data_IF_289169961975
#
_entry.id   IF_289169961975
#
_cell.length_a   1.000
_cell.length_b   1.000
_cell.length_c   1.000
_cell.angle_alpha   90.00
_cell.angle_beta   90.00
_cell.angle_gamma   90.00
#
_symmetry.space_group_name_H-M   'P 1'
#
loop_
_entity.id
_entity.type
_entity.pdbx_description
1 polymer ?
#
# COMPACT_ATOMS: atom_id res chain seq x y z
N UNK A 1 26.85 36.35 -9.81
CA UNK A 1 25.91 35.53 -9.45
C UNK A 1 25.95 34.28 -10.15
N UNK A 2 26.92 33.89 -10.21
CA UNK A 2 27.41 32.63 -10.99
C UNK A 2 27.87 31.09 -10.65
N UNK A 3 27.76 31.02 -9.24
CA UNK A 3 28.13 29.89 -8.55
C UNK A 3 27.26 28.30 -8.05
N UNK A 4 25.90 29.28 -8.65
CA UNK A 4 24.51 28.32 -8.57
C UNK A 4 24.22 26.93 -9.47
N UNK A 5 24.62 27.35 -10.47
CA UNK A 5 24.98 26.35 -11.97
C UNK A 5 25.28 24.88 -11.91
N UNK A 6 27.23 25.05 -11.34
CA UNK A 6 27.37 23.89 -11.43
C UNK A 6 27.02 22.82 -10.48
N UNK A 7 26.81 23.02 -9.15
CA UNK A 7 26.36 22.47 -8.17
C UNK A 7 24.91 21.24 -8.88
N UNK A 8 24.28 21.44 -9.69
CA UNK A 8 22.82 21.34 -10.15
C UNK A 8 23.40 20.24 -11.29
N UNK A 9 24.36 20.30 -12.00
CA UNK A 9 25.03 19.37 -13.05
C UNK A 9 25.91 18.38 -12.09
N UNK A 10 26.54 18.87 -10.56
CA UNK A 10 27.42 17.62 -10.68
C UNK A 10 26.46 16.62 -10.00
N UNK A 11 25.06 16.96 -9.63
CA UNK A 11 24.59 16.00 -8.17
C UNK A 11 23.49 15.04 -9.70
N UNK A 12 23.57 15.71 -10.87
CA UNK A 12 22.47 14.78 -12.03
C UNK A 12 23.91 13.61 -12.63
N UNK A 13 25.30 13.81 -12.65
CA UNK A 13 26.24 13.34 -12.81
C UNK A 13 26.43 12.01 -11.57
N UNK A 14 26.53 12.66 -10.41
CA UNK A 14 26.66 11.85 -9.49
C UNK A 14 25.55 10.57 -9.27
N UNK A 15 23.78 11.10 -9.37
CA UNK A 15 23.21 10.53 -9.78
C UNK A 15 23.23 9.13 -10.56
N UNK A 16 23.55 9.93 -11.90
CA UNK A 16 23.67 9.05 -13.42
C UNK A 16 24.37 8.07 -13.17
N UNK A 17 25.82 8.31 -12.78
CA UNK A 17 26.74 7.39 -12.09
C UNK A 17 26.55 5.92 -11.11
N UNK A 18 25.69 6.46 -10.00
CA UNK A 18 25.24 5.82 -9.07
C UNK A 18 24.17 4.67 -9.84
N UNK A 19 23.36 5.39 -10.46
CA UNK A 19 22.43 4.64 -11.02
C UNK A 19 22.88 3.87 -12.03
N UNK A 20 23.83 3.82 -12.71
CA UNK A 20 24.12 2.86 -13.71
C UNK A 20 25.19 1.72 -12.75
N UNK A 21 26.12 2.11 -12.13
CA UNK A 21 26.61 1.55 -11.44
C UNK A 21 25.66 0.66 -10.48
N UNK A 22 24.75 0.96 -9.82
CA UNK A 22 23.66 0.11 -9.08
C UNK A 22 23.02 -0.97 -10.33
N UNK A 23 22.97 -0.31 -11.43
CA UNK A 23 21.71 -1.79 -12.24
C UNK A 23 23.15 -2.35 -12.83
N UNK A 24 24.42 -2.09 -13.60
CA UNK A 24 25.99 -2.84 -13.55
C UNK A 24 26.06 -4.40 -12.65
N UNK A 25 25.66 -3.78 -11.49
CA UNK A 25 25.93 -4.42 -10.16
C UNK A 25 24.99 -5.12 -9.66
N UNK A 26 23.72 -5.13 -10.30
CA UNK A 26 22.24 -5.73 -10.15
C UNK A 26 22.49 -7.18 -10.97
N UNK A 27 22.82 -6.60 -12.66
CA UNK A 27 22.99 -7.20 -13.48
C UNK A 27 24.01 -8.18 -13.27
N UNK A 28 25.01 -7.96 -12.45
CA UNK A 28 26.14 -8.99 -12.39
C UNK A 28 25.87 -9.68 -11.14
N UNK A 29 25.23 -9.75 -10.34
CA UNK A 29 24.92 -10.15 -9.21
C UNK A 29 23.96 -11.28 -9.81
N UNK A 30 22.90 -11.08 -10.56
CA UNK A 30 21.84 -11.80 -11.08
C UNK A 30 22.42 -12.82 -12.67
N UNK A 31 23.41 -12.47 -12.78
CA UNK A 31 24.29 -13.17 -14.17
C UNK A 31 25.31 -14.49 -12.71
N UNK A 32 25.97 -13.96 -12.02
CA UNK A 32 26.77 -14.42 -10.63
C UNK A 32 25.89 -15.59 -10.25
N UNK A 33 24.61 -15.00 -9.60
CA UNK A 33 23.71 -16.25 -9.17
C UNK A 33 23.11 -17.18 -10.45
N UNK A 34 22.50 -16.34 -11.67
CA UNK A 34 22.63 -17.71 -12.51
C UNK A 34 23.54 -18.70 -12.79
N UNK A 35 24.81 -18.03 -13.05
CA UNK A 35 26.01 -19.21 -12.94
C UNK A 35 26.27 -19.97 -11.98
N UNK A 36 26.18 -19.46 -11.24
CA UNK A 36 26.52 -20.40 -9.67
C UNK A 36 25.21 -21.14 -9.75
N UNK A 37 23.76 -21.00 -9.57
CA UNK A 37 23.03 -22.41 -10.04
C UNK A 37 23.17 -23.09 -11.33
N UNK A 38 23.60 -22.42 -12.46
CA UNK A 38 23.71 -23.57 -13.85
C UNK A 38 25.07 -24.46 -13.27
N UNK A 39 25.94 -23.80 -12.57
CA UNK A 39 27.08 -24.97 -11.83
C UNK A 39 26.62 -25.61 -10.83
N UNK A 40 25.97 -25.38 -10.03
CA UNK A 40 24.91 -26.05 -9.11
C UNK A 40 24.54 -27.53 -9.60
N UNK A 41 23.32 -27.16 -10.17
CA UNK A 41 22.71 -27.78 -11.19
C UNK A 41 23.67 -28.52 -11.95
N UNK A 42 24.78 -28.06 -12.75
CA UNK A 42 25.51 -29.62 -13.86
C UNK A 42 26.45 -29.90 -12.76
N UNK A 43 26.63 -29.41 -11.59
CA UNK A 43 27.37 -30.64 -10.35
C UNK A 43 26.47 -31.34 -10.20
N UNK A 44 25.05 -30.86 -9.70
CA UNK A 44 23.90 -32.15 -8.94
C UNK A 44 23.77 -33.19 -10.41
N UNK A 45 23.87 -32.87 -11.71
CA UNK A 45 23.55 -33.32 -12.69
C UNK A 45 24.94 -34.49 -13.15
N UNK A 46 25.98 -34.02 -12.33
CA UNK A 46 27.09 -35.00 -12.82
C UNK A 46 27.24 -35.81 -11.82
N UNK A 47 26.43 -35.19 -10.27
CA UNK A 47 26.41 -36.30 -9.27
C UNK A 47 25.23 -36.88 -8.95
N UNK A 48 24.38 -36.77 -9.82
CA UNK A 48 23.38 -37.78 -10.66
C UNK A 48 24.64 -39.00 -11.01
N UNK A 49 25.34 -39.94 -9.80
CA UNK A 49 25.93 -40.96 -10.12
C UNK A 49 25.14 -41.98 -11.26
N UNK A 50 25.94 -41.86 -12.39
CA UNK A 50 26.02 -43.20 -13.79
C UNK A 50 26.18 -44.60 -12.63
N UNK A 51 25.28 -44.78 -11.87
CA UNK A 51 25.31 -46.30 -11.60
C UNK A 51 25.35 -46.86 -12.99
N UNK A 52 26.49 -47.42 -13.19
CA UNK A 52 26.29 -47.99 -14.20
C UNK A 52 26.36 -49.77 -13.37
N UNK A 53 25.59 -50.32 -13.65
CA UNK A 53 25.44 -51.61 -12.63
C UNK A 53 26.61 -52.50 -12.75
N UNK A 54 27.62 -52.39 -11.70
CA UNK A 54 28.93 -52.78 -11.63
C UNK A 54 28.19 -54.85 -11.45
N UNK A 55 28.77 -54.97 -12.62
CA UNK A 55 28.67 -56.71 -13.09
C UNK A 55 29.28 -57.48 -12.21
N UNK A 56 29.03 -57.68 -10.99
CA UNK A 56 29.74 -58.48 -10.06
C UNK A 56 29.71 -60.09 -10.25
N UNK A 57 30.51 -60.83 -11.84
CA UNK A 57 30.31 -61.86 -12.12
C UNK A 57 31.44 -62.47 -10.83
N UNK A 58 30.28 -63.12 -9.64
CA UNK A 58 30.44 -63.89 -8.89
C UNK A 58 29.74 -65.27 -8.89
N UNK A 59 30.47 -65.90 -9.82
CA UNK A 59 30.41 -67.55 -10.19
C UNK A 59 30.38 -68.12 -8.64
N UNK A 60 29.33 -68.57 -7.89
CA UNK A 60 29.46 -69.36 -6.73
C UNK A 60 28.29 -69.19 -5.64
N UNK A 61 27.37 -69.56 -5.66
CA UNK A 61 26.12 -70.10 -4.46
C UNK A 61 26.00 -69.05 -3.54
N UNK A 62 24.98 -68.22 -4.04
CA UNK A 62 24.13 -67.34 -3.19
C UNK A 62 22.60 -67.84 -3.75
N UNK A 63 21.94 -68.00 -3.03
CA UNK A 63 20.71 -67.85 -3.04
C UNK A 63 20.54 -66.32 -3.26
N UNK A 64 19.69 -65.68 -4.56
CA UNK A 64 19.41 -64.39 -4.54
C UNK A 64 18.27 -63.75 -4.04
N UNK A 65 19.07 -63.60 -2.64
CA UNK A 65 17.99 -62.75 -1.70
C UNK A 65 17.06 -61.68 -3.06
N UNK A 66 15.72 -60.96 -2.57
CA UNK A 66 15.23 -60.25 -3.50
C UNK A 66 15.76 -58.99 -2.74
N UNK A 67 15.89 -57.71 -3.50
CA UNK A 67 15.74 -56.46 -3.24
C UNK A 67 14.95 -56.17 -1.88
N UNK A 68 13.74 -56.62 -1.92
CA UNK A 68 12.79 -56.19 -0.51
C UNK A 68 13.40 -57.45 0.38
N UNK A 69 13.73 -58.40 0.58
CA UNK A 69 14.67 -59.01 2.04
C UNK A 69 15.77 -58.06 1.43
N UNK A 70 16.69 -57.50 0.98
CA UNK A 70 18.07 -57.01 1.30
C UNK A 70 17.60 -55.91 2.11
N UNK A 71 16.35 -54.60 1.24
CA UNK A 71 16.02 -53.50 2.44
C UNK A 71 15.24 -53.76 3.72
N UNK A 72 14.88 -55.02 4.03
CA UNK A 72 14.02 -55.31 4.90
C UNK A 72 15.29 -55.81 6.02
N UNK A 73 16.52 -56.41 5.77
CA UNK A 73 17.45 -56.88 6.74
C UNK A 73 18.19 -55.39 7.21
N UNK A 74 18.17 -54.49 6.06
CA UNK A 74 18.74 -53.31 6.36
C UNK A 74 18.38 -52.49 7.45
N UNK A 75 17.02 -52.51 7.54
CA UNK A 75 16.07 -51.81 8.38
C UNK A 75 15.98 -52.68 9.71
N UNK A 76 16.16 -53.87 9.37
CA UNK A 76 16.27 -54.67 10.97
C UNK A 76 17.75 -54.46 11.60
N UNK A 77 18.62 -54.59 10.80
CA UNK A 77 20.21 -53.55 11.12
C UNK A 77 20.41 -52.66 11.83
N UNK A 78 19.13 -51.41 11.22
CA UNK A 78 18.74 -49.92 11.22
C UNK A 78 18.46 -50.15 13.05
N UNK A 79 17.45 -51.05 13.03
CA UNK A 79 16.51 -50.59 14.21
C UNK A 79 17.44 -51.32 15.61
N UNK A 80 17.79 -52.57 15.71
CA UNK A 80 18.92 -52.94 16.21
C UNK A 80 20.06 -51.49 16.67
N UNK A 81 21.13 -51.30 15.90
CA UNK A 81 21.65 -50.22 15.82
C UNK A 81 21.32 -49.06 16.54
N UNK A 82 20.26 -49.14 16.52
CA UNK A 82 19.14 -47.72 17.40
C UNK A 82 18.68 -48.17 18.70
N UNK A 83 18.11 -49.52 18.72
CA UNK A 83 18.12 -50.10 19.75
C UNK A 83 19.65 -49.79 21.30
N UNK A 84 20.31 -50.58 20.42
CA UNK A 84 22.16 -50.58 21.00
C UNK A 84 22.42 -49.04 21.59
N UNK A 85 22.08 -48.33 20.99
CA UNK A 85 22.62 -46.72 20.92
C UNK A 85 21.84 -45.97 21.96
N UNK A 86 20.90 -46.33 22.07
CA UNK A 86 19.60 -45.81 23.26
C UNK A 86 19.64 -46.67 24.32
N UNK A 87 20.38 -47.66 24.75
CA UNK A 87 20.57 -48.22 25.86
C UNK A 87 21.99 -47.88 26.12
N UNK A 88 23.02 -47.91 25.26
CA UNK A 88 24.40 -47.14 25.91
C UNK A 88 24.00 -45.45 25.79
N UNK A 89 23.29 -44.52 25.83
CA UNK A 89 22.82 -43.56 26.19
C UNK A 89 22.17 -43.42 27.30
N UNK A 90 21.56 -44.70 27.69
CA UNK A 90 21.23 -44.54 29.35
C UNK A 90 21.88 -45.14 30.61
N UNK A 91 22.69 -45.73 29.93
CA UNK A 91 24.16 -46.44 30.43
C UNK A 91 24.33 -44.79 30.91
N UNK A 92 25.33 -44.31 30.31
CA UNK A 92 25.62 -42.99 30.04
C UNK A 92 24.94 -42.29 31.12
N UNK A 93 23.74 -42.08 30.91
CA UNK A 93 22.90 -41.00 31.20
C UNK A 93 22.87 -41.59 33.28
N UNK A 94 22.49 -42.89 33.27
CA UNK A 94 22.61 -43.38 34.73
C UNK A 94 23.93 -43.12 35.21
N UNK A 95 25.30 -43.34 34.36
CA UNK A 95 26.15 -43.35 35.21
C UNK A 95 26.98 -41.39 35.79
N UNK A 96 25.95 -41.00 34.61
CA UNK A 96 26.17 -40.05 35.25
C UNK A 96 25.48 -38.81 36.42
N UNK A 97 24.54 -39.69 36.65
CA UNK A 97 23.06 -39.24 37.14
C UNK A 97 23.87 -39.44 38.93
N UNK A 98 24.67 -40.72 38.93
CA UNK A 98 25.46 -41.11 39.89
C UNK A 98 26.89 -40.36 40.34
N UNK A 99 27.17 -39.69 39.36
CA UNK A 99 28.05 -38.30 39.87
C UNK A 99 27.89 -37.25 40.70
N UNK A 100 27.92 -37.03 41.86
CA UNK A 100 27.55 -36.02 42.78
C UNK A 100 27.77 -34.49 41.81
N UNK A 101 26.76 -33.83 41.72
CA UNK A 101 27.17 -32.36 40.77
C UNK A 101 28.20 -31.47 40.92
N UNK A 102 28.44 -30.92 42.55
CA UNK A 102 29.52 -30.62 43.34
C UNK A 102 30.99 -31.04 42.79
N UNK A 103 31.54 -31.67 41.87
CA UNK A 103 32.91 -32.58 40.95
C UNK A 103 33.52 -30.98 40.70
N UNK A 104 34.32 -30.14 40.42
CA UNK A 104 34.65 -29.12 39.72
C UNK A 104 35.69 -30.42 38.56
N UNK A 105 35.44 -29.87 37.16
CA UNK A 105 36.19 -30.49 36.60
C UNK A 105 37.80 -30.41 36.56
N UNK A 106 38.39 -31.11 37.48
CA UNK A 106 39.93 -31.40 37.72
C UNK A 106 40.11 -32.73 36.61
N UNK A 107 40.51 -31.90 35.41
CA UNK A 107 41.09 -32.64 33.77
C UNK A 107 41.13 -32.02 32.91
N UNK A 108 42.12 -31.86 32.09
CA UNK A 108 42.62 -31.29 31.16
C UNK A 108 42.26 -31.70 29.91
N UNK A 109 41.26 -30.86 29.31
CA UNK A 109 40.80 -30.59 28.28
C UNK A 109 41.37 -31.00 26.87
N UNK A 110 42.16 -30.63 26.97
CA UNK A 110 43.70 -31.26 25.68
C UNK A 110 43.44 -32.69 25.88
N UNK A 111 43.63 -33.54 26.86
CA UNK A 111 43.28 -34.94 27.09
C UNK A 111 41.81 -35.75 26.65
N UNK A 112 40.88 -34.92 26.76
CA UNK A 112 39.51 -35.10 26.34
C UNK A 112 39.32 -35.20 24.53
N UNK A 113 39.80 -34.12 24.08
CA UNK A 113 39.82 -33.83 22.89
C UNK A 113 40.71 -34.79 22.11
N UNK A 114 42.20 -35.49 22.89
CA UNK A 114 43.02 -36.41 22.10
C UNK A 114 42.18 -37.56 21.56
N UNK A 115 41.17 -37.87 22.05
CA UNK A 115 40.53 -39.56 22.30
C UNK A 115 39.11 -39.09 21.67
N UNK A 116 38.42 -39.98 20.90
CA UNK A 116 36.94 -40.23 20.28
C UNK A 116 36.66 -41.04 21.24
N UNK A 117 35.49 -40.33 21.33
CA UNK A 117 35.08 -41.04 22.75
C UNK A 117 33.95 -42.46 22.43
N UNK A 118 33.18 -42.47 21.04
CA UNK A 118 32.48 -43.41 20.53
C UNK A 118 33.36 -43.68 19.08
N UNK A 119 33.27 -44.67 19.35
CA UNK A 119 33.92 -45.02 17.32
C UNK A 119 32.91 -46.19 17.27
N UNK A 120 32.53 -46.23 15.98
CA UNK A 120 31.41 -46.52 15.32
C UNK A 120 31.64 -48.54 15.40
N UNK A 121 30.71 -49.43 14.77
CA UNK A 121 31.40 -50.92 14.67
C UNK A 121 30.99 -50.52 12.76
N UNK A 122 32.20 -52.13 12.62
CA UNK A 122 32.13 -51.87 11.63
C UNK A 122 30.72 -52.09 10.46
N UNK A 123 29.75 -52.65 11.29
CA UNK A 123 28.11 -53.00 10.86
C UNK A 123 27.50 -51.65 11.26
N UNK A 124 27.61 -50.91 11.77
CA UNK A 124 27.07 -49.45 12.08
C UNK A 124 26.40 -48.81 10.44
N UNK A 125 25.41 -48.76 10.70
CA UNK A 125 24.93 -47.40 9.08
C UNK A 125 24.84 -46.28 8.98
N UNK A 126 25.40 -45.70 10.20
CA UNK A 126 25.61 -44.03 10.80
C UNK A 126 25.86 -43.09 9.54
N UNK A 127 27.02 -43.62 8.97
CA UNK A 127 27.56 -43.34 7.20
C UNK A 127 26.63 -43.18 6.35
N UNK A 128 26.12 -44.26 6.01
CA UNK A 128 24.70 -43.45 5.54
C UNK A 128 23.35 -43.41 5.79
N UNK A 129 22.76 -43.60 6.94
CA UNK A 129 22.04 -42.72 7.60
C UNK A 129 22.60 -41.16 7.58
N UNK A 130 23.42 -40.47 8.00
CA UNK A 130 23.62 -39.52 8.00
C UNK A 130 24.08 -38.70 6.49
N UNK A 131 24.87 -39.73 6.02
CA UNK A 131 24.84 -38.96 4.40
C UNK A 131 23.68 -38.82 4.10
N UNK A 132 22.39 -39.74 3.77
CA UNK A 132 21.34 -39.85 3.61
C UNK A 132 20.53 -38.52 3.66
N UNK A 133 20.04 -38.39 5.09
CA UNK A 133 19.56 -37.31 6.21
C UNK A 133 20.06 -36.06 5.79
N UNK A 134 21.32 -35.76 5.90
CA UNK A 134 22.10 -34.52 5.60
C UNK A 134 21.90 -33.82 4.25
N UNK A 135 21.63 -35.02 3.50
CA UNK A 135 21.41 -34.95 1.77
C UNK A 135 20.08 -34.26 1.67
N UNK A 136 19.02 -35.53 2.13
CA UNK A 136 17.30 -35.54 1.57
C UNK A 136 17.03 -33.88 2.63
N UNK A 137 17.68 -33.44 3.88
CA UNK A 137 17.32 -32.20 4.54
C UNK A 137 17.86 -31.21 3.60
N UNK A 138 19.02 -30.99 3.46
CA UNK A 138 19.55 -29.94 2.36
C UNK A 138 18.94 -29.67 1.22
N UNK A 139 18.62 -30.98 0.25
CA UNK A 139 17.49 -30.99 -0.80
C UNK A 139 16.26 -29.87 -0.50
N UNK A 140 15.14 -30.39 0.54
CA UNK A 140 14.21 -29.69 0.91
C UNK A 140 14.20 -28.59 1.50
N UNK A 141 15.19 -27.99 2.31
CA UNK A 141 15.23 -27.03 2.58
C UNK A 141 15.68 -26.10 1.44
N UNK A 142 16.97 -26.10 0.74
CA UNK A 142 17.11 -25.25 -0.84
C UNK A 142 16.14 -25.39 -1.29
N UNK A 143 15.50 -26.15 -1.59
CA UNK A 143 14.31 -26.31 -2.39
C UNK A 143 12.38 -25.09 -2.04
N UNK A 144 12.66 -25.39 -0.81
CA UNK A 144 11.52 -24.58 0.19
C UNK A 144 12.22 -22.85 -0.07
N UNK A 145 13.63 -22.60 0.62
CA UNK A 145 14.24 -21.56 -0.21
C UNK A 145 13.85 -21.21 -1.25
N UNK A 146 14.78 -21.86 -1.99
CA UNK A 146 14.16 -21.69 -3.70
C UNK A 146 12.94 -20.69 -4.15
N UNK A 147 12.12 -22.00 -3.84
CA UNK A 147 10.27 -21.42 -4.09
C UNK A 147 10.15 -20.22 -3.19
N UNK A 148 10.64 -19.71 -2.12
CA UNK A 148 10.75 -18.27 -1.34
C UNK A 148 11.00 -17.31 -1.72
N UNK A 149 11.91 -17.88 -2.44
CA UNK A 149 12.76 -16.24 -3.14
C UNK A 149 12.07 -15.98 -4.57
N UNK A 150 11.78 -16.89 -5.13
CA UNK A 150 11.05 -16.64 -6.55
C UNK A 150 9.98 -16.02 -5.91
N UNK A 151 9.17 -16.37 -5.05
CA UNK A 151 7.85 -15.69 -4.69
C UNK A 151 8.35 -14.44 -4.69
N UNK A 152 9.05 -13.85 -3.80
CA UNK A 152 9.82 -12.72 -3.49
C UNK A 152 10.10 -11.95 -4.69
N UNK A 153 10.47 -12.34 -5.37
CA UNK A 153 11.26 -11.64 -6.55
C UNK A 153 10.30 -11.35 -7.71
N UNK A 154 9.08 -12.08 -7.72
CA UNK A 154 7.83 -11.50 -8.45
C UNK A 154 7.64 -10.26 -8.01
N UNK A 155 7.39 -10.43 -6.21
CA UNK A 155 6.89 -9.51 -5.63
C UNK A 155 7.29 -7.96 -5.76
N UNK A 156 8.81 -8.49 -5.70
CA UNK A 156 10.18 -7.26 -5.63
C UNK A 156 9.51 -6.41 -7.32
N UNK A 157 9.80 -7.31 -8.42
CA UNK A 157 9.50 -6.94 -9.66
C UNK A 157 8.73 -6.03 -10.26
N UNK A 158 7.37 -6.00 -9.36
CA UNK A 158 5.92 -5.41 -9.56
C UNK A 158 6.04 -4.45 -9.16
N UNK A 159 6.46 -4.00 -7.59
CA UNK A 159 7.30 -2.97 -6.66
C UNK A 159 7.84 -1.88 -7.72
N UNK A 160 8.71 -2.39 -8.13
CA UNK A 160 9.60 -2.18 -9.35
C UNK A 160 9.10 -0.64 -10.25
N UNK A 161 8.14 -1.95 -11.15
CA UNK A 161 7.08 -1.41 -11.89
C UNK A 161 6.69 -0.28 -11.14
N UNK A 162 5.56 -0.54 -10.53
CA UNK A 162 4.62 -0.19 -9.86
C UNK A 162 5.43 1.73 -9.51
N UNK A 163 6.95 1.59 -8.98
CA UNK A 163 7.68 2.58 -8.58
C UNK A 163 7.82 3.46 -9.34
N UNK A 164 8.20 3.03 -10.48
CA UNK A 164 8.68 3.56 -12.35
C UNK A 164 7.36 4.34 -12.80
N UNK A 165 6.29 3.96 -12.71
CA UNK A 165 4.74 4.09 -13.03
C UNK A 165 4.66 5.60 -12.12
N UNK A 166 4.69 5.55 -10.64
CA UNK A 166 4.80 6.90 -9.99
C UNK A 166 5.68 7.80 -10.05
N UNK A 167 6.75 7.19 -10.48
CA UNK A 167 8.00 8.64 -10.47
C UNK A 167 7.73 9.04 -12.40
N UNK A 168 7.01 8.41 -13.06
CA UNK A 168 6.73 8.65 -14.21
C UNK A 168 5.63 10.34 -13.98
N UNK A 169 4.36 9.44 -13.47
CA UNK A 169 3.41 10.28 -12.87
C UNK A 169 3.87 11.75 -12.34
N UNK A 170 4.61 11.69 -11.35
CA UNK A 170 5.37 12.57 -10.78
C UNK A 170 6.24 13.46 -11.52
N UNK A 171 6.74 13.24 -12.70
CA UNK A 171 7.37 13.85 -13.37
C UNK A 171 6.76 14.65 -14.51
N UNK A 172 5.59 14.21 -14.96
CA UNK A 172 4.11 14.92 -15.56
C UNK A 172 3.73 15.81 -14.44
N UNK A 173 3.69 15.38 -13.24
CA UNK A 173 2.69 16.46 -12.09
C UNK A 173 3.75 17.56 -12.37
N UNK A 174 5.16 17.63 -12.22
CA UNK A 174 6.15 18.43 -12.18
C UNK A 174 5.98 19.32 -12.98
N UNK A 175 6.49 18.73 -14.57
CA UNK A 175 5.93 19.42 -16.12
C UNK A 175 4.91 20.52 -15.81
N UNK A 176 3.34 20.30 -15.22
CA UNK A 176 2.21 20.67 -15.39
C UNK A 176 2.08 21.34 -14.70
N UNK A 177 3.15 21.99 -13.20
CA UNK A 177 2.82 22.78 -12.00
C UNK A 177 3.90 23.77 -12.55
N UNK A 178 5.27 23.14 -13.33
CA UNK A 178 5.97 24.33 -14.09
C UNK A 178 5.49 25.16 -15.22
N UNK A 179 4.65 24.54 -15.77
CA UNK A 179 3.98 25.24 -17.00
C UNK A 179 2.38 26.04 -16.45
N UNK A 180 2.11 25.50 -15.51
CA UNK A 180 1.06 26.71 -14.32
C UNK A 180 2.00 27.38 -13.58
N UNK A 181 3.21 27.98 -13.31
CA UNK A 181 3.95 28.76 -12.63
C UNK A 181 4.01 30.08 -13.72
N UNK A 182 4.56 29.41 -15.06
CA UNK A 182 4.86 30.05 -16.30
C UNK A 182 3.58 30.86 -16.77
N UNK A 183 2.06 30.68 -16.68
CA UNK A 183 1.57 30.62 -16.68
C UNK A 183 0.75 31.78 -15.38
N UNK A 184 0.52 31.34 -14.24
CA UNK A 184 0.22 32.13 -13.24
C UNK A 184 1.04 33.96 -13.10
N UNK A 185 2.33 33.91 -13.47
CA UNK A 185 3.09 34.78 -13.53
C UNK A 185 2.79 36.09 -14.16
N UNK A 186 2.11 35.15 -15.49
CA UNK A 186 1.50 35.85 -16.47
C UNK A 186 0.12 36.77 -16.21
N UNK A 187 -0.39 36.03 -15.53
CA UNK A 187 -1.69 36.21 -15.22
C UNK A 187 -2.48 36.55 -13.59
N UNK A 188 -1.47 36.74 -13.10
CA UNK A 188 -1.69 37.15 -11.06
C UNK A 188 -3.49 38.52 -11.18
N UNK A 189 -3.86 38.15 -11.86
CA UNK A 189 -5.00 39.02 -11.13
C UNK A 189 -6.56 38.71 -10.63
N UNK A 190 -6.62 38.27 -9.84
CA UNK A 190 -7.69 38.44 -8.53
C UNK A 190 -8.11 37.48 -8.37
N UNK A 191 -8.05 36.44 -7.57
CA UNK A 191 -8.58 35.55 -6.76
C UNK A 191 -7.73 35.71 -5.42
N UNK A 192 -7.89 36.68 -4.51
CA UNK A 192 -7.96 37.30 -2.98
C UNK A 192 -9.34 36.03 -2.77
N UNK A 193 -8.95 35.00 -2.19
CA UNK A 193 -10.69 34.45 -1.54
C UNK A 193 -11.14 35.95 -0.42
N UNK A 194 -12.38 35.89 -1.07
CA UNK A 194 -12.87 37.43 -0.53
C UNK A 194 -13.80 36.69 0.50
N UNK A 195 -13.59 37.46 1.45
CA UNK A 195 -14.04 37.01 3.03
C UNK A 195 -16.05 37.14 2.84
N UNK A 196 -16.54 36.25 3.55
CA UNK A 196 -17.82 36.03 3.30
C UNK A 196 -18.62 37.28 3.22
N UNK A 197 -18.42 38.00 4.64
CA UNK A 197 -19.37 39.17 4.79
C UNK A 197 -18.44 40.08 3.56
N UNK A 198 -17.71 40.17 2.64
CA UNK A 198 -17.08 41.20 1.82
C UNK A 198 -18.02 40.84 0.58
N UNK A 199 -18.28 39.63 0.18
CA UNK A 199 -19.44 39.02 -0.60
C UNK A 199 -20.85 39.21 -0.85
N UNK A 200 -21.04 39.07 1.00
CA UNK A 200 -22.34 39.05 0.97
C UNK A 200 -22.79 40.63 0.66
N UNK A 201 -21.60 41.66 1.08
CA UNK A 201 -22.12 43.08 0.97
C UNK A 201 -22.33 43.47 -0.86
N UNK A 202 -21.49 42.74 -1.43
CA UNK A 202 -21.32 42.93 -3.24
C UNK A 202 -22.31 42.80 -3.32
N UNK A 203 -23.01 41.11 -3.13
CA UNK A 203 -24.03 41.14 -3.49
C UNK A 203 -25.49 41.39 -2.94
N UNK A 204 -25.44 42.21 -1.74
CA UNK A 204 -26.47 43.08 -1.25
C UNK A 204 -26.49 44.16 -1.87
N UNK A 205 -25.46 45.12 -2.46
CA UNK A 205 -25.26 46.08 -3.09
C UNK A 205 -25.76 46.11 -5.01
N UNK A 206 -25.53 44.96 -5.20
CA UNK A 206 -26.25 44.43 -6.51
C UNK A 206 -27.50 44.37 -6.50
N UNK A 207 -27.89 43.02 -5.51
CA UNK A 207 -29.49 43.26 -5.70
C UNK A 207 -30.03 44.84 -5.42
N UNK A 208 -29.80 45.58 -4.57
CA UNK A 208 -29.62 47.06 -4.48
C UNK A 208 -30.15 47.62 -5.87
N UNK A 209 -28.82 47.70 -6.27
CA UNK A 209 -28.74 48.22 -7.69
C UNK A 209 -29.57 47.46 -8.74
N UNK A 210 -30.00 46.16 -8.43
CA UNK A 210 -30.58 45.35 -9.63
C UNK A 210 -32.22 46.14 -9.27
N UNK A 211 -32.29 46.02 -8.20
CA UNK A 211 -33.73 46.52 -7.97
C UNK A 211 -34.28 47.48 -7.94
N UNK A 212 -33.51 49.05 -8.69
CA UNK A 212 -33.37 50.29 -8.16
C UNK A 212 -33.12 50.63 -9.97
N UNK A 213 -32.49 49.58 -10.36
CA UNK A 213 -32.35 49.77 -12.09
C UNK A 213 -33.39 49.51 -12.71
N UNK A 214 -33.94 48.23 -12.79
CA UNK A 214 -34.37 47.36 -13.44
C UNK A 214 -35.90 46.53 -12.84
N UNK A 215 -35.81 46.69 -11.53
CA UNK A 215 -36.96 46.00 -11.24
C UNK A 215 -38.04 47.19 -10.64
N UNK A 216 -37.86 48.15 -10.35
CA UNK A 216 -38.82 49.08 -9.67
C UNK A 216 -39.22 49.77 -11.51
N UNK A 217 -38.44 49.67 -12.24
CA UNK A 217 -38.94 50.29 -13.57
C UNK A 217 -39.85 49.40 -14.16
N UNK A 218 -39.76 48.19 -14.24
CA UNK A 218 -40.61 47.41 -14.89
C UNK A 218 -42.04 47.38 -13.86
N UNK A 219 -42.06 47.83 -12.76
CA UNK A 219 -43.41 47.53 -11.87
C UNK A 219 -43.65 49.19 -11.82
N UNK A 220 -43.39 49.89 -12.24
CA UNK A 220 -44.07 50.65 -11.96
C UNK A 220 -45.03 51.03 -13.64
N UNK A 221 -46.85 51.41 -12.67
CA UNK A 221 -47.85 51.64 -13.69
C UNK A 221 -47.68 52.73 -13.54
N UNK A 222 -48.03 53.26 -14.92
CA UNK A 222 -48.21 55.27 -15.59
C UNK A 222 -48.20 55.65 -14.73
N UNK A 223 -49.07 55.67 -13.16
CA UNK A 223 -49.79 56.96 -12.59
C UNK A 223 -49.16 56.93 -11.29
N UNK A 224 -48.45 56.02 -11.02
CA UNK A 224 -47.02 56.30 -9.80
C UNK A 224 -45.91 56.18 -9.42
N UNK A 225 -44.94 57.03 -10.19
CA UNK A 225 -43.92 56.73 -10.51
C UNK A 225 -43.02 57.83 -9.79
N UNK A 226 -43.07 57.18 -8.05
CA UNK A 226 -41.76 58.00 -7.37
C UNK A 226 -41.07 57.08 -7.15
N UNK A 227 -39.75 57.73 -6.38
CA UNK A 227 -38.89 57.67 -6.19
C UNK A 227 -38.63 55.91 -4.88
N UNK A 228 -39.79 56.75 -4.10
CA UNK A 228 -40.10 55.79 -2.83
C UNK A 228 -40.44 54.43 -2.99
N UNK A 229 -41.02 53.97 -4.25
CA UNK A 229 -41.43 52.99 -4.82
C UNK A 229 -39.99 51.95 -4.75
N UNK A 230 -38.90 52.21 -4.67
CA UNK A 230 -37.41 51.51 -4.87
C UNK A 230 -37.14 50.74 -3.99
N UNK A 231 -37.30 51.67 -2.72
CA UNK A 231 -36.89 51.15 -1.38
C UNK A 231 -37.90 50.67 -0.40
N UNK A 232 -39.05 50.67 -0.90
CA UNK A 232 -40.58 50.21 -0.88
C UNK A 232 -40.31 48.84 -0.89
N UNK A 233 -39.65 48.45 -2.21
CA UNK A 233 -39.38 47.35 -2.96
C UNK A 233 -38.18 46.42 -2.53
N UNK A 234 -37.17 47.44 -2.17
CA UNK A 234 -35.81 46.39 -1.34
C UNK A 234 -36.51 46.68 -0.05
N UNK A 235 -37.52 46.76 0.99
CA UNK A 235 -37.32 46.80 1.90
C UNK A 235 -38.29 45.03 2.68
N UNK A 236 -39.25 44.93 1.40
CA UNK A 236 -40.14 43.86 1.22
C UNK A 236 -39.16 42.64 0.84
N UNK A 237 -38.21 42.73 -0.11
CA UNK A 237 -37.22 42.29 -0.51
C UNK A 237 -36.43 41.28 0.92
N UNK A 238 -35.78 42.66 1.12
CA UNK A 238 -34.88 42.44 2.74
C UNK A 238 -36.04 41.76 4.02
N UNK A 239 -37.11 41.88 3.65
CA UNK A 239 -37.78 41.47 4.88
C UNK A 239 -38.20 39.85 4.43
N UNK A 240 -38.37 39.59 3.48
CA UNK A 240 -38.05 38.04 2.43
C UNK A 240 -36.59 37.52 2.83
N UNK A 241 -35.61 37.84 2.93
CA UNK A 241 -34.26 37.61 2.70
C UNK A 241 -33.62 36.86 4.21
N UNK A 242 -34.56 37.92 5.05
CA UNK A 242 -34.15 38.08 6.91
C UNK A 242 -35.25 36.70 7.38
N UNK A 243 -36.19 35.90 6.31
CA UNK A 243 -36.64 35.01 6.62
C UNK A 243 -37.82 35.39 7.63
N UNK A 244 -38.67 36.74 7.55
CA UNK A 244 -39.80 37.24 8.32
C UNK A 244 -40.95 36.37 8.53
N UNK A 245 -41.31 35.98 9.73
CA UNK A 245 -42.43 34.83 9.89
C UNK A 245 -43.95 35.94 9.91
N UNK A 246 -43.68 37.14 9.73
CA UNK A 246 -44.83 38.08 10.01
C UNK A 246 -45.21 38.53 8.56
N UNK A 247 -44.55 38.15 7.66
CA UNK A 247 -44.93 38.69 5.91
C UNK A 247 -45.98 38.26 5.60
N UNK A 248 -47.20 39.65 5.68
CA UNK A 248 -48.72 38.74 4.65
C UNK A 248 -48.58 39.47 3.36
N UNK A 249 -49.72 38.66 2.74
CA UNK A 249 -50.23 38.93 1.30
C UNK A 249 -50.56 40.55 1.29
N UNK A 250 -51.24 41.14 2.59
CA UNK A 250 -51.79 42.42 2.48
C UNK A 250 -50.68 43.54 2.67
N UNK A 251 -49.16 43.16 2.71
CA UNK A 251 -48.02 44.09 3.06
C UNK A 251 -47.68 44.47 1.57
N UNK A 252 -48.05 43.32 0.66
CA UNK A 252 -47.95 43.81 -1.09
C UNK A 252 -48.60 44.74 -1.62
N UNK A 253 -48.68 45.86 -1.22
CA UNK A 253 -49.49 47.17 -1.84
C UNK A 253 -49.73 47.29 -3.01
N UNK A 254 -50.57 47.75 -4.04
CA UNK A 254 -50.83 47.69 -5.36
C UNK A 254 -49.77 47.71 -6.01
N UNK A 255 -48.85 48.42 -5.84
CA UNK A 255 -47.07 48.64 -6.71
C UNK A 255 -46.83 47.47 -6.70
N UNK A 256 -46.06 46.58 -5.32
CA UNK A 256 -45.84 45.48 -5.39
C UNK A 256 -46.70 44.32 -5.76
N UNK A 257 -47.77 44.04 -5.81
CA UNK A 257 -48.09 43.43 -6.33
C UNK A 257 -47.90 42.60 -7.58
N UNK A 258 -47.21 43.22 -8.63
CA UNK A 258 -46.41 42.51 -9.31
C UNK A 258 -45.10 41.82 -9.18
N UNK A 259 -44.49 42.03 -7.90
CA UNK A 259 -43.62 41.46 -7.56
C UNK A 259 -43.50 40.06 -7.19
N UNK A 260 -45.27 40.34 -6.17
CA UNK A 260 -45.62 38.86 -5.74
C UNK A 260 -45.86 37.72 -6.59
N UNK A 261 -46.53 38.24 -7.75
CA UNK A 261 -47.14 37.65 -8.83
C UNK A 261 -45.88 36.76 -9.52
N UNK A 262 -44.60 37.88 -9.56
CA UNK A 262 -43.09 37.12 -10.23
C UNK A 262 -42.51 35.79 -9.43
N UNK A 263 -42.47 36.08 -7.64
CA UNK A 263 -41.98 35.46 -6.64
C UNK A 263 -42.68 34.21 -7.08
N UNK A 264 -44.01 34.27 -7.09
CA UNK A 264 -45.24 33.31 -6.93
C UNK A 264 -44.82 32.40 -7.98
N UNK A 265 -44.21 33.10 -9.57
CA UNK A 265 -44.60 32.31 -10.49
C UNK A 265 -42.97 31.52 -11.01
N UNK A 266 -42.09 32.52 -10.07
CA UNK A 266 -41.06 31.46 -10.32
C UNK A 266 -40.54 30.61 -8.93
N UNK A 267 -41.71 30.14 -8.44
CA UNK A 267 -41.52 29.33 -7.11
C UNK A 267 -40.64 29.39 -6.25
N UNK A 268 -40.45 30.75 -5.79
CA UNK A 268 -39.37 31.51 -4.67
C UNK A 268 -40.20 31.31 -3.60
N UNK A 269 -41.40 31.09 -2.89
CA UNK A 269 -42.07 32.17 -2.01
C UNK A 269 -43.32 31.13 -2.03
N UNK A 270 -43.73 30.58 -0.69
CA UNK A 270 -44.54 29.81 -0.18
C UNK A 270 -45.75 30.53 0.52
N UNK A 271 -46.76 30.00 -0.11
CA UNK A 271 -47.76 30.74 1.49
C UNK A 271 -48.66 29.98 1.72
N UNK A 272 -48.67 30.15 3.17
CA UNK A 272 -48.85 29.48 4.16
C UNK A 272 -50.57 30.04 4.62
N UNK A 273 -51.36 28.80 5.12
CA UNK A 273 -52.55 29.89 5.66
C UNK A 273 -52.35 29.39 6.91
N UNK A 274 -52.60 30.51 7.41
CA UNK A 274 -52.45 30.66 9.41
C UNK A 274 -53.80 30.63 9.77
N UNK A 275 -54.23 29.95 11.21
CA UNK A 275 -55.45 29.67 11.48
C UNK A 275 -56.32 31.13 11.68
N UNK A 276 -55.91 32.47 11.63
CA UNK A 276 -56.57 33.56 11.91
C UNK A 276 -57.17 33.98 10.32
N UNK A 277 -57.16 33.41 9.09
CA UNK A 277 -57.35 33.36 7.81
C UNK A 277 -56.56 34.36 6.93
N UNK A 278 -55.32 34.37 7.59
CA UNK A 278 -54.25 35.52 7.13
C UNK A 278 -53.53 34.55 6.40
N UNK A 279 -52.61 34.90 5.29
CA UNK A 279 -51.84 34.21 4.41
C UNK A 279 -50.77 35.11 4.45
N UNK A 280 -49.40 34.27 5.15
CA UNK A 280 -48.30 34.20 5.19
C UNK A 280 -47.05 33.60 4.02
N UNK A 281 -46.49 35.09 3.78
CA UNK A 281 -45.43 34.68 2.15
C UNK A 281 -44.17 34.27 3.08
N UNK A 282 -43.21 33.04 2.94
CA UNK A 282 -42.30 32.83 3.40
C UNK A 282 -41.71 32.54 2.16
N UNK A 283 -40.04 32.60 1.81
CA UNK A 283 -38.99 32.61 1.17
C UNK A 283 -38.88 31.35 1.01
N UNK A 284 -38.59 30.29 0.05
CA UNK A 284 -37.83 29.09 -0.01
C UNK A 284 -36.80 28.87 0.69
N UNK A 285 -36.35 28.00 1.19
CA UNK A 285 -34.76 27.66 2.44
C UNK A 285 -33.78 27.47 1.29
N UNK A 286 -33.12 27.77 0.56
CA UNK A 286 -32.08 27.79 -0.30
C UNK A 286 -30.73 27.31 0.58
N UNK A 287 -30.97 27.06 1.76
CA UNK A 287 -29.79 26.52 3.28
C UNK A 287 -29.96 25.28 3.43
N UNK A 288 -31.35 24.73 3.43
CA UNK A 288 -31.57 23.77 3.38
C UNK A 288 -31.19 22.06 2.58
N UNK A 289 -30.13 21.57 3.32
CA UNK A 289 -29.86 20.45 2.27
C UNK A 289 -30.09 19.20 2.73
N UNK A 290 -31.52 19.60 2.72
CA UNK A 290 -32.87 18.22 2.60
C UNK A 290 -32.38 17.38 1.34
N UNK A 291 -31.88 16.36 1.88
CA UNK A 291 -31.46 15.35 0.68
C UNK A 291 -32.71 15.47 -0.52
N UNK A 292 -32.25 16.21 -1.53
CA UNK A 292 -32.81 15.94 -3.20
C UNK A 292 -31.64 14.67 -3.63
#
# INVERSE_FOLDING_TARGET
>A
MAYKVGSIELIKLVYLDHLEFFNKRSLMTTYLTRLTIKMTIKMTTSLTINCEPISWDMDGLERSMSSEELVQAYVESLESHIHLKRDLLKQVQNATDEVPEAIEPKGDWKELLSKPLFRPDRSDPIGLSLASVSQTTRLESTKKWINEKEKRLVELEQMIRDQKDLNNDLVVLIDLLNRKLETMAITSEKQRPRMPEEVNRQLLSSLEEFVKKILSVDMVDAEHAGDDLSEEVFALIMRLLNHDETLEVADFHKCSKKLFRLLLRSNLITVTDSPNNVRHVKLLDFASYDLS
#
